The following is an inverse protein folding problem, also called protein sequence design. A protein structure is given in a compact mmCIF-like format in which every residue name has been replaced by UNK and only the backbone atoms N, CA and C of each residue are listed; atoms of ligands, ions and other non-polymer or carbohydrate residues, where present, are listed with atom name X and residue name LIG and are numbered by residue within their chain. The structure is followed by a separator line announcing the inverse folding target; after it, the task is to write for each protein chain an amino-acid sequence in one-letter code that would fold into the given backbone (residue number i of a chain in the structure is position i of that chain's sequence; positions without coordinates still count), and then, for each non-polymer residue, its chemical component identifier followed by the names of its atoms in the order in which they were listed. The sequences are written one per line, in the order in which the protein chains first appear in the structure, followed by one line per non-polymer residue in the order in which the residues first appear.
data_IF_728288568935
#
_entry.id   IF_728288568935
#
_cell.length_a   1.000
_cell.length_b   1.000
_cell.length_c   1.000
_cell.angle_alpha   90.00
_cell.angle_beta   90.00
_cell.angle_gamma   90.00
#
_symmetry.space_group_name_H-M   'P 1'
#
loop_
_entity.id
_entity.type
_entity.pdbx_description
1 polymer ?
#
# COMPACT_ATOMS: atom_id res chain seq x y z
N UNK A 1 10.52 8.18 -17.36
CA UNK A 1 11.06 7.14 -16.12
C UNK A 1 9.42 7.86 -15.35
N UNK A 2 8.79 6.77 -14.83
CA UNK A 2 7.71 6.59 -13.88
C UNK A 2 8.47 6.96 -12.71
N UNK A 3 8.17 7.81 -11.78
CA UNK A 3 8.61 8.18 -10.60
C UNK A 3 7.51 7.78 -10.05
N UNK A 4 8.36 6.67 -8.67
CA UNK A 4 7.65 6.06 -7.69
C UNK A 4 7.58 7.71 -6.91
N UNK A 5 6.00 7.61 -6.03
CA UNK A 5 5.84 8.41 -5.03
C UNK A 5 5.54 7.81 -3.87
N UNK A 6 6.68 7.73 -2.59
CA UNK A 6 6.59 6.81 -1.25
C UNK A 6 5.26 8.05 -0.55
N UNK A 7 4.18 6.96 -0.35
CA UNK A 7 2.76 7.67 0.54
C UNK A 7 3.56 7.10 2.21
N UNK A 8 3.54 8.65 3.16
CA UNK A 8 4.27 8.08 3.84
C UNK A 8 3.01 8.71 5.33
N UNK A 9 1.73 8.52 4.92
CA UNK A 9 0.60 8.51 5.91
C UNK A 9 -0.37 7.61 5.23
N UNK A 10 0.04 6.19 5.78
CA UNK A 10 -1.31 5.86 5.47
C UNK A 10 -1.20 4.57 6.24
N UNK A 11 -2.80 4.04 6.89
CA UNK A 11 -2.90 3.53 7.77
C UNK A 11 -3.84 1.63 7.30
N UNK A 12 -2.79 0.84 7.65
CA UNK A 12 -3.76 -0.11 7.47
C UNK A 12 -4.64 -1.14 8.50
N UNK A 13 -5.89 -0.92 8.63
CA UNK A 13 -7.04 -1.92 9.54
C UNK A 13 -7.42 -3.24 8.72
N UNK A 14 -7.68 -3.82 9.90
CA UNK A 14 -8.92 -4.76 10.04
C UNK A 14 -10.19 -5.08 10.62
N UNK A 15 -11.06 -5.32 9.36
CA UNK A 15 -12.65 -5.41 9.58
C UNK A 15 -13.07 -6.63 10.57
N UNK A 16 -14.05 -6.85 10.83
CA UNK A 16 -14.65 -7.52 11.73
C UNK A 16 -15.12 -8.98 10.66
N UNK A 17 -15.50 -9.26 9.53
CA UNK A 17 -14.88 -10.23 8.44
C UNK A 17 -13.94 -10.75 8.23
N UNK A 18 -12.76 -9.82 8.93
CA UNK A 18 -11.37 -10.01 8.04
C UNK A 18 -10.98 -9.38 6.98
N UNK A 19 -11.67 -8.57 6.59
CA UNK A 19 -11.30 -7.49 5.21
C UNK A 19 -9.75 -6.79 5.66
N UNK A 20 -9.61 -6.53 4.87
CA UNK A 20 -8.43 -4.98 5.22
C UNK A 20 -8.68 -4.11 4.30
N UNK A 21 -8.47 -2.84 5.10
CA UNK A 21 -8.35 -1.67 4.53
C UNK A 21 -7.46 -0.95 4.89
N UNK A 22 -7.10 -0.36 3.79
CA UNK A 22 -5.96 0.77 3.40
C UNK A 22 -6.44 2.23 3.36
N UNK A 23 -6.51 2.75 4.36
CA UNK A 23 -6.43 4.17 4.13
C UNK A 23 -5.42 5.24 3.95
N UNK A 24 -6.02 5.85 2.71
CA UNK A 24 -4.28 7.05 2.25
C UNK A 24 -5.10 7.89 1.93
N UNK A 25 -4.17 9.42 1.63
CA UNK A 25 -4.88 10.22 1.43
C UNK A 25 -5.54 10.34 -0.12
N UNK A 26 -6.44 11.03 -0.38
CA UNK A 26 -7.66 10.99 -1.31
C UNK A 26 -6.61 11.83 -2.49
N UNK A 27 -6.18 11.06 -3.97
CA UNK A 27 -5.81 11.93 -5.12
C UNK A 27 -7.14 12.61 -5.97
N UNK A 28 -6.81 13.57 -6.68
CA UNK A 28 -7.91 14.41 -7.52
C UNK A 28 -8.06 13.40 -8.63
N UNK A 29 -7.75 12.57 -9.04
CA UNK A 29 -7.76 11.72 -10.55
C UNK A 29 -8.61 10.72 -9.73
N UNK A 30 -9.61 9.66 -10.60
CA UNK A 30 -10.29 8.44 -10.29
C UNK A 30 -9.36 7.44 -10.30
N UNK A 31 -9.06 6.23 -9.56
CA UNK A 31 -8.03 4.99 -9.90
C UNK A 31 -8.25 4.68 -11.58
N UNK A 32 -7.43 3.91 -11.85
CA UNK A 32 -7.63 3.18 -13.02
C UNK A 32 -7.01 1.89 -13.26
N UNK A 33 -7.54 0.67 -13.17
CA UNK A 33 -7.15 -0.77 -12.79
C UNK A 33 -6.30 -0.66 -11.56
N UNK A 34 -6.71 -0.33 -9.90
CA UNK A 34 -5.79 -0.08 -9.18
C UNK A 34 -5.13 -1.62 -8.52
N UNK A 35 -3.70 -1.71 -8.47
CA UNK A 35 -3.10 -3.61 -7.80
C UNK A 35 -2.29 -2.99 -6.77
N UNK A 36 -2.38 -4.19 -5.93
CA UNK A 36 -1.35 -3.81 -4.82
C UNK A 36 -0.13 -5.08 -5.30
N UNK A 37 1.46 -4.97 -5.41
CA UNK A 37 2.22 -5.97 -5.95
C UNK A 37 2.92 -5.81 -4.45
N UNK A 38 2.89 -7.40 -4.07
CA UNK A 38 3.53 -7.63 -2.13
C UNK A 38 4.30 -8.55 -1.89
N UNK A 39 5.26 -8.77 -1.44
CA UNK A 39 6.48 -9.66 -1.29
C UNK A 39 6.18 -10.01 0.14
N UNK A 40 5.42 -9.91 0.92
CA UNK A 40 4.79 -10.32 2.12
C UNK A 40 5.89 -9.77 3.19
N UNK A 41 6.69 -8.20 2.72
CA UNK A 41 7.76 -8.11 3.61
C UNK A 41 7.13 -6.42 4.02
N UNK A 42 8.42 -5.43 4.06
CA UNK A 42 8.39 -4.24 4.84
C UNK A 42 7.18 -3.22 3.39
N UNK A 43 7.81 -3.74 2.51
CA UNK A 43 6.85 -2.99 1.35
C UNK A 43 6.33 -3.38 0.30
N UNK A 44 5.13 -2.55 0.21
CA UNK A 44 4.17 -3.22 -1.11
C UNK A 44 3.89 -1.58 -2.45
N UNK A 45 4.08 -2.21 -3.32
CA UNK A 45 3.70 -1.26 -4.45
C UNK A 45 2.34 -1.27 -4.69
N UNK A 46 1.45 0.01 -4.42
CA UNK A 46 0.31 0.54 -4.75
C UNK A 46 0.59 0.86 -6.06
N UNK A 47 -0.31 0.18 -7.45
CA UNK A 47 -0.38 0.62 -8.95
C UNK A 47 -1.75 1.68 -8.74
N UNK A 48 -1.93 2.64 -8.49
CA UNK A 48 -3.44 3.25 -8.41
C UNK A 48 -3.47 3.55 -10.03
N UNK A 49 -2.83 4.10 -11.01
CA UNK A 49 -3.09 3.80 -12.01
C UNK A 49 -1.65 3.58 -12.69
N UNK A 50 -1.53 3.11 -13.94
CA UNK A 50 -0.26 2.48 -14.91
C UNK A 50 0.67 3.84 -15.04
N UNK A 51 0.66 5.45 -14.84
CA UNK A 51 1.64 6.35 -14.64
C UNK A 51 1.81 6.58 -13.20
N UNK A 52 0.97 6.40 -12.54
CA UNK A 52 0.88 6.26 -10.69
C UNK A 52 1.38 5.01 -9.78
N UNK A 53 2.65 4.93 -9.29
CA UNK A 53 2.68 4.33 -8.60
C UNK A 53 3.64 4.42 -7.59
N UNK A 54 2.75 3.93 -5.89
CA UNK A 54 2.71 4.59 -5.20
C UNK A 54 3.00 3.57 -4.02
N UNK A 55 4.37 3.82 -3.40
CA UNK A 55 4.91 2.96 -2.65
C UNK A 55 4.70 2.97 -1.01
N UNK A 56 3.96 1.78 -0.62
CA UNK A 56 3.33 1.61 0.75
C UNK A 56 4.73 1.32 1.79
N UNK A 57 5.30 1.87 2.46
CA UNK A 57 6.62 1.41 3.17
C UNK A 57 6.11 1.18 4.65
N UNK A 58 6.94 0.39 5.40
CA UNK A 58 6.62 0.15 7.09
C UNK A 58 5.71 -0.44 6.95
N UNK A 59 5.23 -1.41 6.47
CA UNK A 59 4.06 -2.46 7.00
C UNK A 59 4.45 -3.11 8.01
N UNK A 60 3.12 -3.17 8.70
CA UNK A 60 3.20 -3.33 10.35
C UNK A 60 3.53 -4.78 10.17
N UNK A 61 4.53 -5.27 10.70
CA UNK A 61 4.51 -6.78 11.02
C UNK A 61 3.32 -7.56 11.55
N UNK A 62 2.46 -7.12 12.46
CA UNK A 62 1.50 -7.86 12.67
C UNK A 62 0.31 -7.99 11.61
N UNK A 63 0.34 -7.48 10.55
CA UNK A 63 -0.72 -7.52 9.29
C UNK A 63 0.14 -8.28 8.08
N UNK A 64 1.15 -8.31 8.41
CA UNK A 64 1.90 -8.85 7.18
C UNK A 64 1.39 -10.77 6.79
N UNK A 65 1.18 -11.15 7.99
CA UNK A 65 0.74 -12.60 7.58
C UNK A 65 -0.85 -12.78 7.26
N UNK A 66 -1.90 -11.95 7.38
CA UNK A 66 -3.25 -11.36 6.84
C UNK A 66 -2.92 -10.42 5.12
N UNK A 67 -2.04 -10.06 5.41
CA UNK A 67 -2.07 -9.54 3.79
C UNK A 67 -1.51 -10.29 2.39
N UNK A 68 -0.69 -11.14 3.37
CA UNK A 68 0.10 -12.91 2.08
C UNK A 68 -1.44 -13.22 2.10
N UNK A 69 -2.41 -13.57 2.68
CA UNK A 69 -3.55 -14.40 2.34
C UNK A 69 -4.82 -13.87 1.83
N UNK A 70 -4.68 -12.43 1.98
CA UNK A 70 -5.82 -11.44 1.16
C UNK A 70 -5.45 -11.61 -0.14
N UNK A 71 -6.69 -11.52 -0.78
CA UNK A 71 -6.52 -11.88 -2.60
C UNK A 71 -6.98 -10.69 -3.21
N UNK A 72 -7.98 -10.10 -2.03
CA UNK A 72 -8.58 -8.53 -2.18
C UNK A 72 -8.59 -7.29 -1.11
N UNK A 73 -8.37 -6.51 -1.31
CA UNK A 73 -8.36 -5.33 0.08
C UNK A 73 -9.35 -4.24 -0.14
N UNK A 74 -9.13 -3.65 0.34
CA UNK A 74 -10.46 -2.65 0.30
C UNK A 74 -9.44 -1.18 0.42
N UNK A 75 -9.24 -0.52 -0.64
CA UNK A 75 -8.89 1.01 -0.53
C UNK A 75 -9.89 2.07 -0.41
N UNK A 76 -9.57 2.67 0.57
CA UNK A 76 -10.47 3.96 1.33
C UNK A 76 -9.53 5.00 1.20
N UNK A 77 -10.05 5.71 0.25
CA UNK A 77 -9.33 7.43 -0.25
C UNK A 77 -10.27 8.32 0.62
N UNK A 78 -9.32 9.04 1.82
CA UNK A 78 -9.63 10.30 2.60
C UNK A 78 -9.37 11.12 2.32
N UNK A 79 -10.20 12.38 2.50
CA UNK A 79 -9.92 13.87 2.35
C UNK A 79 -9.85 14.93 3.67
N UNK A 80 -9.17 14.73 4.72
CA UNK A 80 -9.27 15.67 5.72
C UNK A 80 -9.87 14.24 6.79
N UNK A 81 -11.14 14.35 7.02
CA UNK A 81 -11.92 13.18 7.94
C UNK A 81 -12.85 11.98 7.14
N UNK A 82 -13.23 12.54 5.53
CA UNK A 82 -14.15 12.35 5.11
C UNK A 82 -13.76 11.57 4.03
N UNK A 83 -14.60 10.14 4.08
CA UNK A 83 -14.58 9.08 2.88
C UNK A 83 -14.66 9.93 1.31
N UNK A 84 -13.74 10.28 0.60
CA UNK A 84 -14.06 10.47 -0.63
C UNK A 84 -14.20 9.28 -1.25
N UNK A 85 -14.18 8.01 -1.53
CA UNK A 85 -13.77 6.85 -2.42
C UNK A 85 -13.56 5.79 -1.84
N UNK A 86 -14.19 4.52 -1.36
CA UNK A 86 -13.36 3.11 -1.11
C UNK A 86 -13.77 2.49 -2.82
N UNK A 87 -13.46 1.37 -2.67
CA UNK A 87 -12.16 0.52 -4.18
C UNK A 87 -12.34 -1.06 -3.83
N UNK A 88 -12.41 -2.21 -3.98
CA UNK A 88 -11.91 -3.24 -3.85
C UNK A 88 -10.65 -3.03 -4.82
N UNK A 89 -9.25 -3.56 -4.21
CA UNK A 89 -7.85 -3.43 -5.31
C UNK A 89 -7.77 -4.50 -4.80
N UNK A 90 -7.36 -5.70 -6.17
CA UNK A 90 -6.23 -6.92 -5.86
C UNK A 90 -4.96 -6.81 -5.52
N UNK A 91 -4.76 -7.91 -4.70
CA UNK A 91 -3.58 -8.24 -4.31
C UNK A 91 -2.77 -9.21 -4.82
N UNK A 92 -1.82 -8.23 -5.26
CA UNK A 92 -0.55 -9.89 -6.16
C UNK A 92 0.54 -9.77 -5.77
N UNK A 93 0.38 -11.11 -4.71
CA UNK A 93 1.66 -11.48 -4.15
C UNK A 93 2.48 -11.89 -4.73
N UNK A 94 4.07 -11.57 -4.98
CA UNK A 94 5.09 -12.16 -5.92
C UNK A 94 6.23 -12.60 -4.72
N UNK A 95 7.09 -13.43 -5.54
CA UNK A 95 8.68 -13.60 -4.72
C UNK A 95 9.34 -12.92 -4.32
N UNK A 96 9.05 -11.58 -5.46
CA UNK A 96 10.25 -10.46 -4.95
C UNK A 96 9.90 -9.26 -6.15
N UNK A 97 9.42 -8.27 -4.94
CA UNK A 97 9.48 -6.65 -6.28
C UNK A 97 10.56 -6.86 -6.92
N UNK A 98 10.52 -6.44 -8.34
CA UNK A 98 11.75 -6.20 -9.20
C UNK A 98 11.94 -4.56 -9.19
N UNK A 99 11.91 -3.96 -7.66
CA UNK A 99 12.12 -2.72 -7.72
C UNK A 99 13.64 -2.39 -6.32
N UNK A 100 14.99 -1.53 -6.58
CA UNK A 100 15.62 -1.40 -6.27
C UNK A 100 15.01 -0.15 -4.91
N UNK A 101 14.79 -0.63 -3.35
CA UNK A 101 14.32 -0.19 -2.98
C UNK A 101 15.46 0.80 -1.94
N UNK A 102 16.81 0.90 -2.19
CA UNK A 102 17.82 1.60 -2.32
C UNK A 102 17.88 3.31 -2.84
N UNK A 103 17.61 2.72 -3.97
CA UNK A 103 17.38 3.52 -4.48
C UNK A 103 16.11 5.25 -4.89
N UNK A 104 15.22 4.48 -3.76
CA UNK A 104 14.08 5.20 -3.59
C UNK A 104 14.02 5.79 -2.23
N UNK A 105 15.23 5.81 -1.34
CA UNK A 105 15.67 6.11 -0.48
C UNK A 105 15.24 5.74 0.89
N UNK A 106 13.94 4.39 1.22
CA UNK A 106 13.24 3.52 1.82
C UNK A 106 14.57 2.81 2.81
N UNK A 107 14.22 3.37 4.28
CA UNK A 107 14.99 2.14 4.93
C UNK A 107 14.28 0.84 5.45
N UNK A 108 14.93 -0.05 5.67
CA UNK A 108 14.48 -0.89 6.80
C UNK A 108 13.67 -0.47 7.85
N UNK A 109 12.43 -1.30 8.14
CA UNK A 109 11.76 -1.16 10.03
C UNK A 109 12.45 -1.48 10.54
N UNK A 110 13.76 -1.92 11.00
CA UNK A 110 14.44 -2.20 12.18
C UNK A 110 14.95 -0.37 12.26
N UNK A 111 15.20 -0.23 11.20
CA UNK A 111 16.35 1.52 10.91
C UNK A 111 15.14 2.19 10.85
N UNK A 112 13.94 2.39 11.27
CA UNK A 112 12.67 3.60 11.23
C UNK A 112 12.22 3.40 12.86
N UNK A 113 11.86 2.24 13.28
CA UNK A 113 11.45 1.93 14.82
C UNK A 113 12.42 2.40 15.88
N UNK A 114 13.76 2.85 15.61
CA UNK A 114 14.62 3.27 16.58
C UNK A 114 14.96 4.90 16.40
N UNK A 115 13.62 5.66 16.07
CA UNK A 115 13.76 6.98 16.58
C UNK A 115 12.89 7.74 17.44
#
# INVERSE_FOLDING_TARGET
MSEYITEKNFLIAEGAEGDIYFFVEAKHQHPSAPKIIYDGRDHAVFIRNPEQKIILDYINPEVRDKLRKAKEVVMVETLLDNIKESYYVNMNIVDNIPIDWSKIGLKSWEEASLK
#
